data_IF_182773916463
#
_entry.id   IF_182773916463
#
_cell.length_a   1.000
_cell.length_b   1.000
_cell.length_c   1.000
_cell.angle_alpha   90.00
_cell.angle_beta   90.00
_cell.angle_gamma   90.00
#
_symmetry.space_group_name_H-M   'P 1'
#
loop_
_entity.id
_entity.type
_entity.pdbx_description
1 polymer ?
#
# COMPACT_ATOMS: atom_id res chain seq x y z
N UNK A 1 1.56 -17.63 -46.30
CA UNK A 1 2.51 -16.91 -45.35
C UNK A 1 2.08 -15.48 -45.15
N UNK A 2 0.91 -14.83 -45.32
CA UNK A 2 0.16 -13.48 -45.27
C UNK A 2 -0.95 -13.99 -43.65
N UNK A 3 -1.55 -15.07 -43.28
CA UNK A 3 -2.15 -14.81 -42.59
C UNK A 3 -1.79 -14.46 -40.86
N UNK A 4 -0.34 -15.12 -40.56
CA UNK A 4 0.09 -14.46 -39.12
C UNK A 4 -0.04 -13.21 -38.90
N UNK A 5 0.41 -12.03 -39.21
CA UNK A 5 0.30 -10.96 -39.00
C UNK A 5 -0.42 -10.79 -38.66
N UNK A 6 -2.15 -10.74 -39.39
CA UNK A 6 -3.27 -10.11 -39.03
C UNK A 6 -3.75 -10.02 -37.59
N UNK A 7 -3.43 -12.00 -36.91
CA UNK A 7 -4.19 -11.72 -35.81
C UNK A 7 -3.42 -11.47 -34.92
N UNK A 8 -2.10 -11.10 -35.54
CA UNK A 8 -1.52 -10.24 -34.03
C UNK A 8 -1.98 -8.48 -33.71
N UNK A 9 -2.42 -8.20 -34.80
CA UNK A 9 -3.40 -6.96 -34.80
C UNK A 9 -4.39 -6.68 -33.75
N UNK A 10 -5.27 -7.64 -33.55
CA UNK A 10 -6.29 -7.53 -33.06
C UNK A 10 -6.63 -8.11 -31.28
N UNK A 11 -5.29 -8.49 -31.29
CA UNK A 11 -5.23 -8.77 -29.16
C UNK A 11 -4.22 -7.49 -28.64
N UNK A 12 -5.05 -6.94 -28.07
CA UNK A 12 -5.19 -5.59 -27.49
C UNK A 12 -3.72 -6.16 -26.43
N UNK A 13 -2.92 -5.03 -25.74
CA UNK A 13 -1.45 -5.46 -24.79
C UNK A 13 -3.20 -5.80 -23.41
N UNK A 14 -1.78 -7.31 -23.04
CA UNK A 14 -2.58 -8.08 -22.07
C UNK A 14 -2.82 -7.29 -20.91
N UNK A 15 -3.77 -7.36 -19.82
CA UNK A 15 -4.16 -6.79 -18.72
C UNK A 15 -2.84 -6.38 -17.56
N UNK A 16 -3.43 -5.47 -16.99
CA UNK A 16 -2.30 -5.23 -15.72
C UNK A 16 -3.42 -4.86 -14.32
N UNK A 17 -3.20 -5.28 -13.40
CA UNK A 17 -3.73 -4.70 -12.17
C UNK A 17 -2.14 -3.97 -11.49
N UNK A 18 -2.11 -2.78 -11.08
CA UNK A 18 -0.80 -1.94 -10.19
C UNK A 18 -1.70 -2.40 -8.60
N UNK A 19 -0.58 -3.19 -7.83
CA UNK A 19 -0.68 -3.07 -6.19
C UNK A 19 0.29 -1.76 -5.98
N UNK A 20 -0.43 -0.48 -5.20
CA UNK A 20 0.80 -0.03 -4.97
C UNK A 20 0.56 0.64 -3.60
N UNK A 21 1.98 0.40 -2.92
CA UNK A 21 2.32 0.65 -1.82
C UNK A 21 3.70 1.52 -0.77
N UNK A 22 3.58 2.13 -0.21
CA UNK A 22 5.10 2.71 -0.33
C UNK A 22 6.19 2.27 -0.89
N UNK A 23 6.45 1.34 -0.75
CA UNK A 23 7.89 0.99 -1.05
C UNK A 23 8.16 0.02 -2.79
N UNK A 24 6.77 -0.60 -2.78
CA UNK A 24 6.86 -1.21 -4.14
C UNK A 24 7.01 -2.91 -3.61
N UNK A 25 8.09 -3.02 -2.50
CA UNK A 25 8.36 -4.16 -1.34
C UNK A 25 7.15 -4.85 -0.23
N UNK A 26 7.69 -5.56 -0.13
CA UNK A 26 6.82 -5.58 1.24
C UNK A 26 5.25 -6.18 0.83
N UNK A 27 4.73 -5.07 1.28
CA UNK A 27 3.09 -4.62 1.22
C UNK A 27 2.63 -5.22 0.13
N UNK A 28 3.61 -4.58 -0.76
CA UNK A 28 3.19 -4.40 -2.36
C UNK A 28 3.06 -5.82 -2.97
N UNK A 29 4.13 -6.64 -2.61
CA UNK A 29 4.77 -8.19 -3.26
C UNK A 29 3.43 -9.11 -2.59
N UNK A 30 2.80 -8.30 -0.98
CA UNK A 30 1.71 -9.38 -0.30
C UNK A 30 0.83 -9.23 -0.82
N UNK A 31 0.45 -8.01 -1.46
CA UNK A 31 -1.15 -7.74 -1.87
C UNK A 31 -1.01 -8.46 -3.92
N UNK A 32 0.54 -9.11 -4.36
CA UNK A 32 0.32 -8.95 -5.19
C UNK A 32 0.23 -10.92 -5.39
N UNK A 33 0.48 -11.55 -4.46
CA UNK A 33 0.82 -12.44 -3.64
C UNK A 33 -0.83 -13.19 -3.54
N UNK A 34 -1.41 -12.44 -2.65
CA UNK A 34 -3.41 -12.77 -2.91
C UNK A 34 -3.99 -12.44 -3.85
N UNK A 35 -3.69 -11.12 -4.93
CA UNK A 35 -4.12 -11.02 -6.46
C UNK A 35 -3.66 -12.37 -6.91
N UNK A 36 -2.84 -12.88 -7.13
CA UNK A 36 -2.04 -13.53 -8.22
C UNK A 36 -2.51 -15.61 -7.70
N UNK A 37 -3.03 -15.61 -6.11
CA UNK A 37 -3.85 -16.67 -5.81
C UNK A 37 -5.48 -16.69 -6.15
N UNK A 38 -5.86 -15.36 -5.75
CA UNK A 38 -7.52 -15.42 -6.51
C UNK A 38 -7.31 -15.29 -8.11
N UNK A 39 -6.27 -14.77 -8.83
CA UNK A 39 -6.51 -14.60 -10.01
C UNK A 39 -6.21 -16.13 -10.71
N UNK A 40 -5.56 -17.37 -10.16
CA UNK A 40 -4.80 -18.40 -10.19
C UNK A 40 -6.00 -19.38 -10.14
N UNK A 41 -7.23 -19.11 -8.43
CA UNK A 41 -7.95 -20.16 -8.17
C UNK A 41 -9.69 -19.83 -9.40
N UNK A 42 -9.14 -18.40 -9.89
CA UNK A 42 -10.39 -18.14 -11.18
C UNK A 42 -10.34 -18.43 -12.13
N UNK A 43 -9.43 -19.26 -12.61
CA UNK A 43 -8.92 -19.52 -13.99
C UNK A 43 -8.48 -18.00 -15.34
N UNK A 44 -7.67 -17.16 -14.15
CA UNK A 44 -7.81 -15.82 -15.05
C UNK A 44 -6.16 -15.94 -15.44
N UNK A 45 -5.61 -16.03 -16.72
CA UNK A 45 -4.58 -16.04 -16.55
C UNK A 45 -4.03 -14.79 -17.48
N UNK A 46 -5.02 -13.92 -18.11
CA UNK A 46 -4.74 -12.98 -18.96
C UNK A 46 -4.30 -11.62 -18.11
N UNK A 47 -4.57 -11.19 -16.78
CA UNK A 47 -4.26 -10.37 -16.16
C UNK A 47 -2.76 -10.84 -15.23
N UNK A 48 -1.79 -9.78 -15.49
CA UNK A 48 -1.10 -9.57 -14.63
C UNK A 48 -0.95 -8.62 -13.71
N UNK A 49 -0.47 -8.85 -12.18
CA UNK A 49 0.04 -7.91 -10.82
C UNK A 49 1.36 -7.51 -11.06
N UNK A 50 1.29 -6.15 -10.94
CA UNK A 50 2.43 -5.62 -10.83
C UNK A 50 2.86 -4.76 -9.20
N UNK A 51 3.65 -4.70 -8.72
CA UNK A 51 3.62 -3.93 -7.46
C UNK A 51 4.67 -3.00 -7.63
N UNK A 52 4.40 -1.83 -6.83
CA UNK A 52 4.92 -0.29 -7.32
C UNK A 52 4.86 0.11 -5.77
N UNK A 53 5.93 1.38 -6.00
CA UNK A 53 6.07 2.52 -5.11
C UNK A 53 5.58 3.29 -5.18
N UNK A 54 5.33 4.04 -4.25
CA UNK A 54 4.31 5.49 -4.57
C UNK A 54 5.79 6.48 -4.55
N UNK A 55 6.97 6.21 -4.51
CA UNK A 55 8.55 7.23 -4.70
C UNK A 55 8.17 7.03 -6.01
N UNK A 56 8.38 6.24 -6.62
CA UNK A 56 8.73 5.81 -8.38
C UNK A 56 7.27 5.93 -9.29
N UNK A 57 6.19 5.61 -8.40
CA UNK A 57 4.71 5.70 -9.14
C UNK A 57 4.56 6.05 -10.46
N UNK A 58 4.87 7.17 -10.65
CA UNK A 58 4.36 7.38 -12.04
C UNK A 58 5.29 7.22 -12.97
N UNK A 59 6.80 6.83 -13.00
CA UNK A 59 7.64 6.17 -13.62
C UNK A 59 7.33 4.41 -14.35
N UNK A 60 7.09 4.19 -12.90
CA UNK A 60 6.56 2.68 -12.89
C UNK A 60 5.31 2.47 -13.74
N UNK A 61 4.48 2.93 -13.62
CA UNK A 61 3.11 3.37 -14.27
C UNK A 61 2.94 3.36 -15.73
N UNK A 62 4.20 4.42 -16.01
CA UNK A 62 4.29 4.80 -17.66
C UNK A 62 5.24 3.57 -18.14
N UNK A 63 6.16 2.74 -17.49
CA UNK A 63 6.76 1.56 -17.81
C UNK A 63 5.47 0.35 -18.25
N UNK A 64 4.80 0.52 -17.42
CA UNK A 64 3.63 -1.30 -17.28
C UNK A 64 2.90 -0.67 -18.43
N UNK A 65 2.45 0.71 -18.75
CA UNK A 65 1.57 1.37 -20.09
C UNK A 65 2.32 1.07 -21.20
N UNK A 66 3.59 1.40 -21.32
CA UNK A 66 4.30 0.65 -22.99
C UNK A 66 3.69 -0.79 -22.89
N UNK A 67 3.54 -1.77 -22.29
CA UNK A 67 3.47 -3.51 -22.33
C UNK A 67 2.21 -3.83 -22.36
N UNK A 68 1.08 -3.37 -21.42
CA UNK A 68 0.19 -3.47 -20.72
C UNK A 68 -1.19 -2.70 -20.93
N UNK A 69 -2.33 -3.15 -20.86
CA UNK A 69 -3.24 -2.15 -20.38
C UNK A 69 -3.73 -2.63 -18.88
N UNK A 70 -2.88 -0.85 -18.40
CA UNK A 70 -3.86 -0.69 -16.35
C UNK A 70 -5.07 -1.09 -16.81
N UNK A 71 -5.85 -2.15 -16.15
CA UNK A 71 -7.37 -2.08 -15.98
C UNK A 71 -7.96 -1.90 -14.43
N UNK A 72 -7.05 -2.31 -13.35
CA UNK A 72 -7.60 -1.55 -12.11
C UNK A 72 -6.35 -1.42 -11.09
N UNK A 73 -6.53 -0.97 -9.89
CA UNK A 73 -5.43 -0.28 -9.23
C UNK A 73 -6.19 -0.96 -7.76
N UNK A 74 -4.91 -1.26 -6.72
CA UNK A 74 -5.11 -1.81 -5.07
C UNK A 74 -4.35 -1.21 -4.50
N UNK A 75 -4.31 -1.07 -3.17
CA UNK A 75 -3.14 -0.63 -2.58
C UNK A 75 -3.27 0.49 -1.30
N UNK A 76 -2.27 0.96 -1.16
CA UNK A 76 -2.40 2.31 -0.02
C UNK A 76 -3.29 3.50 -0.31
N UNK A 77 -2.83 3.65 -1.72
CA UNK A 77 -3.25 4.89 -2.20
C UNK A 77 -4.22 4.78 -3.80
N UNK A 78 -4.81 5.30 -4.25
CA UNK A 78 -5.26 5.64 -5.55
C UNK A 78 -4.22 6.51 -6.07
N UNK A 79 -3.62 5.58 -7.45
CA UNK A 79 -2.70 6.01 -8.50
C UNK A 79 -3.29 6.98 -9.44
N UNK A 80 -4.59 7.70 -9.47
CA UNK A 80 -5.37 8.44 -10.25
C UNK A 80 -5.41 8.48 -11.50
N UNK A 81 -5.50 7.05 -11.97
CA UNK A 81 -4.38 6.75 -13.23
C UNK A 81 -6.16 6.67 -14.14
N UNK A 82 -7.26 6.62 -13.74
CA UNK A 82 -8.76 6.70 -14.44
C UNK A 82 -9.02 5.52 -14.56
N UNK A 83 -8.47 4.26 -13.43
CA UNK A 83 -8.99 2.78 -13.61
C UNK A 83 -9.86 2.58 -12.14
N UNK A 84 -10.41 1.72 -11.92
CA UNK A 84 -11.27 1.00 -10.82
C UNK A 84 -9.89 1.22 -9.75
N UNK A 85 -9.95 1.76 -8.72
CA UNK A 85 -8.85 1.64 -7.34
C UNK A 85 -9.75 0.74 -6.42
N UNK A 86 -9.20 -0.55 -5.52
CA UNK A 86 -9.77 -1.13 -4.55
C UNK A 86 -8.48 -0.74 -3.39
N UNK A 87 -9.30 0.01 -2.39
CA UNK A 87 -8.44 0.41 -1.09
C UNK A 87 -7.86 -1.12 -0.69
N UNK A 88 -7.02 -1.13 -0.10
CA UNK A 88 -6.17 -2.46 0.77
C UNK A 88 -6.82 -2.61 1.65
N UNK A 89 -7.72 -2.21 2.30
CA UNK A 89 -8.78 -2.37 3.78
C UNK A 89 -9.72 -3.73 3.13
N UNK A 90 -10.54 -3.11 1.82
CA UNK A 90 -11.57 -4.26 1.30
C UNK A 90 -10.71 -4.71 0.79
N UNK A 91 -9.37 -5.29 -0.01
CA UNK A 91 -9.09 -6.38 0.11
C UNK A 91 -8.46 -7.74 1.09
N UNK A 92 -8.40 -7.06 2.01
CA UNK A 92 -7.83 -7.40 3.10
C UNK A 92 -9.55 -8.27 4.31
N UNK A 93 -10.28 -7.44 3.02
CA UNK A 93 -11.94 -7.29 4.28
C UNK A 93 -12.49 -8.74 3.20
N UNK A 94 -11.35 -8.97 2.17
CA UNK A 94 -12.68 -9.80 1.41
C UNK A 94 -12.66 -10.15 0.80
N UNK A 95 -12.98 -8.71 0.07
CA UNK A 95 -13.66 -7.75 -1.49
C UNK A 95 -12.68 -8.30 -2.57
N UNK A 96 -10.97 -9.05 -2.36
CA UNK A 96 -10.73 -9.49 -3.63
C UNK A 96 -11.33 -10.69 -4.55
N UNK A 97 -11.91 -11.87 -4.05
CA UNK A 97 -12.75 -12.52 -4.56
C UNK A 97 -13.43 -11.95 -5.83
N UNK A 98 -14.11 -10.38 -5.05
CA UNK A 98 -15.60 -10.04 -5.73
C UNK A 98 -14.48 -9.11 -6.84
N UNK A 99 -13.66 -8.68 -6.39
CA UNK A 99 -12.79 -7.79 -7.40
C UNK A 99 -12.29 -8.76 -8.73
N UNK A 100 -11.46 -9.69 -8.17
CA UNK A 100 -10.98 -10.85 -9.41
C UNK A 100 -12.28 -11.12 -10.75
N UNK A 101 -13.18 -11.39 -9.85
CA UNK A 101 -14.15 -11.79 -10.81
C UNK A 101 -14.83 -11.31 -11.98
N UNK A 102 -14.88 -9.59 -11.33
CA UNK A 102 -15.58 -8.73 -11.79
C UNK A 102 -14.59 -8.18 -12.97
N UNK A 103 -13.28 -8.58 -12.63
CA UNK A 103 -11.93 -8.12 -13.69
C UNK A 103 -12.21 -9.05 -15.17
N UNK A 104 -12.47 -10.07 -15.02
CA UNK A 104 -12.74 -11.55 -15.57
C UNK A 104 -14.10 -11.39 -16.36
N UNK A 105 -15.39 -10.74 -15.82
CA UNK A 105 -16.06 -10.48 -16.23
C UNK A 105 -16.76 -9.29 -17.39
N UNK A 106 -15.49 -8.28 -17.57
CA UNK A 106 -15.69 -7.10 -18.15
C UNK A 106 -16.75 -6.75 -18.22
N UNK A 107 -17.70 -6.86 -17.12
CA UNK A 107 -18.53 -5.68 -16.83
C UNK A 107 -18.32 -4.29 -16.56
N UNK A 108 -18.83 -3.37 -16.63
CA UNK A 108 -18.71 -2.04 -16.00
C UNK A 108 -18.22 -1.78 -14.82
N UNK A 109 -16.95 -1.78 -14.46
CA UNK A 109 -16.41 -1.62 -12.78
C UNK A 109 -16.96 -0.61 -12.36
N UNK A 110 -18.62 -0.47 -11.86
CA UNK A 110 -18.52 0.23 -11.11
C UNK A 110 -18.42 -0.19 -9.41
N UNK A 111 -17.57 0.46 -9.42
CA UNK A 111 -16.95 -0.17 -7.87
C UNK A 111 -17.52 0.96 -6.75
N UNK A 112 -18.46 1.07 -5.98
CA UNK A 112 -18.62 1.90 -4.66
C UNK A 112 -18.28 0.96 -3.80
N UNK A 113 -17.04 1.11 -3.24
CA UNK A 113 -16.43 0.20 -1.86
C UNK A 113 -16.91 1.62 -0.81
N UNK A 114 -17.69 1.09 0.06
CA UNK A 114 -18.34 1.71 1.11
C UNK A 114 -17.89 2.23 1.92
N UNK A 115 -16.59 3.15 1.86
CA UNK A 115 -15.76 2.69 3.35
C UNK A 115 -16.38 2.86 4.25
N UNK A 116 -17.92 3.04 4.70
CA UNK A 116 -18.31 3.14 5.43
C UNK A 116 -18.57 1.75 6.74
N UNK A 117 -18.83 0.97 6.10
CA UNK A 117 -18.77 -0.63 6.89
C UNK A 117 -17.69 -1.38 7.40
N UNK A 118 -16.82 -0.96 7.58
CA UNK A 118 -15.22 -1.82 8.33
C UNK A 118 -14.86 -0.64 9.43
N UNK A 119 -15.18 -0.50 10.44
CA UNK A 119 -14.24 -0.03 11.26
C UNK A 119 -13.52 -1.20 12.02
N UNK A 120 -12.37 0.07 11.40
CA UNK A 120 -10.80 -0.70 12.13
C UNK A 120 -10.90 -0.89 13.46
N UNK A 121 -10.76 -1.84 14.13
CA UNK A 121 -10.32 -2.42 15.57
C UNK A 121 -8.78 -3.23 15.86
N UNK A 122 -8.86 -2.86 17.15
CA UNK A 122 -7.21 -3.53 17.28
C UNK A 122 -7.76 -4.84 16.82
N UNK A 123 -8.38 -5.74 16.98
CA UNK A 123 -9.17 -6.94 17.14
C UNK A 123 -8.76 -7.24 15.30
N UNK A 124 -9.41 -6.67 14.53
CA UNK A 124 -9.32 -6.42 12.95
C UNK A 124 -7.44 -6.77 12.64
N UNK A 125 -6.91 -5.53 13.22
CA UNK A 125 -6.26 -5.23 13.38
C UNK A 125 -4.72 -6.46 13.08
N UNK A 126 -4.80 -7.34 14.34
CA UNK A 126 -4.56 -8.91 15.23
C UNK A 126 -4.67 -9.93 13.85
N UNK A 127 -6.06 -9.45 13.21
CA UNK A 127 -6.02 -11.03 12.20
C UNK A 127 -5.39 -10.51 11.15
N UNK A 128 -4.97 -9.50 10.51
CA UNK A 128 -4.35 -9.08 9.70
C UNK A 128 -2.87 -8.79 9.65
N UNK A 129 -2.39 -9.20 11.11
CA UNK A 129 -1.15 -9.39 11.48
C UNK A 129 -0.97 -10.60 10.81
N UNK A 130 -2.02 -11.34 11.97
CA UNK A 130 -1.55 -12.93 11.84
C UNK A 130 -1.71 -13.98 10.50
N UNK A 131 -2.63 -12.95 9.53
CA UNK A 131 -2.50 -13.64 8.51
C UNK A 131 -1.57 -13.19 7.55
N UNK A 132 -0.71 -12.04 7.30
CA UNK A 132 0.02 -11.75 6.33
C UNK A 132 1.48 -11.17 7.24
N UNK A 133 1.75 -12.02 7.85
CA UNK A 133 2.96 -11.52 8.60
C UNK A 133 3.19 -13.24 9.53
N UNK A 134 4.63 -13.34 8.80
CA UNK A 134 4.69 -15.17 9.45
C UNK A 134 5.75 -14.79 10.46
N UNK A 135 6.52 -13.34 10.50
CA UNK A 135 7.80 -14.03 11.64
C UNK A 135 6.91 -12.56 12.79
N UNK A 136 6.06 -12.13 12.70
CA UNK A 136 5.68 -10.96 13.77
C UNK A 136 4.32 -12.08 14.62
N UNK A 137 4.36 -12.15 15.99
CA UNK A 137 3.38 -12.58 16.86
C UNK A 137 2.48 -11.56 17.10
N UNK A 138 0.95 -11.74 16.15
CA UNK A 138 0.20 -10.61 16.30
C UNK A 138 -0.16 -10.45 17.35
N UNK A 139 -0.52 -11.33 18.39
CA UNK A 139 -1.02 -10.97 19.48
C UNK A 139 -0.20 -9.50 20.48
N UNK A 140 1.32 -9.60 20.32
CA UNK A 140 2.19 -8.93 20.74
C UNK A 140 2.36 -7.62 20.08
N UNK A 141 2.27 -7.61 18.20
CA UNK A 141 2.41 -6.53 17.75
C UNK A 141 1.00 -5.93 17.77
N UNK A 142 -0.20 -6.33 17.59
CA UNK A 142 -1.15 -5.39 17.06
C UNK A 142 -1.45 -4.52 18.00
N UNK A 143 -1.54 -4.57 19.47
CA UNK A 143 -1.24 -3.30 20.56
C UNK A 143 -0.02 -2.44 20.05
N UNK A 144 0.97 -3.01 20.01
CA UNK A 144 2.42 -1.93 20.18
C UNK A 144 2.23 -1.18 18.61
N UNK A 145 1.63 -1.44 17.53
CA UNK A 145 2.02 -1.02 16.41
C UNK A 145 0.75 -0.03 16.64
N UNK A 146 -0.32 -0.32 16.59
CA UNK A 146 -1.73 0.94 17.21
C UNK A 146 -1.17 2.17 17.96
N UNK A 147 -1.02 1.38 18.93
CA UNK A 147 0.10 2.48 19.71
C UNK A 147 1.34 3.66 19.34
N UNK A 148 1.85 2.87 18.17
CA UNK A 148 3.07 3.77 17.77
C UNK A 148 1.85 4.37 16.78
N UNK A 149 0.99 4.45 16.04
CA UNK A 149 0.34 5.04 14.68
C UNK A 149 -0.94 6.07 15.58
N UNK A 150 -1.35 5.84 17.10
CA UNK A 150 -1.84 6.45 17.60
C UNK A 150 -0.96 7.79 18.12
N UNK A 151 0.14 7.55 18.56
CA UNK A 151 1.57 8.32 19.15
C UNK A 151 2.05 9.41 17.80
N UNK A 152 2.26 8.48 16.33
CA UNK A 152 2.09 9.70 15.73
C UNK A 152 1.04 11.22 14.66
N UNK A 153 -0.07 10.02 15.09
CA UNK A 153 -1.18 11.07 15.21
C UNK A 153 -1.09 12.14 15.79
N UNK A 154 -1.19 12.01 17.45
CA UNK A 154 -0.95 12.67 18.58
C UNK A 154 0.03 13.48 18.36
N UNK A 155 1.16 13.17 18.06
CA UNK A 155 2.61 14.09 18.19
C UNK A 155 2.61 15.27 16.77
N UNK A 156 1.79 15.40 15.71
CA UNK A 156 1.39 16.30 15.05
C UNK A 156 0.00 17.17 15.20
N UNK A 157 -0.82 16.24 16.12
CA UNK A 157 -2.72 16.44 16.10
C UNK A 157 -3.17 16.39 14.84
N UNK A 158 -3.26 15.26 14.23
CA UNK A 158 -3.68 15.01 12.91
C UNK A 158 -4.57 14.05 13.54
N UNK A 159 -5.58 13.84 12.69
CA UNK A 159 -6.63 13.05 12.69
C UNK A 159 -6.39 11.88 11.20
N UNK A 160 -6.01 10.80 11.64
CA UNK A 160 -5.97 9.82 10.59
C UNK A 160 -7.04 8.60 10.19
N UNK A 161 -7.49 9.53 8.79
CA UNK A 161 -8.61 7.74 8.32
C UNK A 161 -8.14 6.27 9.26
N UNK A 162 -9.62 5.98 9.09
CA UNK A 162 -9.39 4.51 9.44
C UNK A 162 -8.36 3.45 7.96
N UNK A 163 -8.64 3.92 6.98
CA UNK A 163 -7.99 3.28 5.70
C UNK A 163 -6.26 4.05 5.59
N UNK A 164 -5.74 4.54 6.21
CA UNK A 164 -4.82 5.18 6.02
C UNK A 164 -3.71 4.55 7.78
N UNK A 165 -4.96 4.42 8.69
CA UNK A 165 -4.53 4.10 9.87
C UNK A 165 -3.77 2.39 9.76
N UNK A 166 -4.74 1.30 9.00
CA UNK A 166 -4.72 0.01 8.85
C UNK A 166 -3.36 0.23 7.68
N UNK A 167 -3.40 1.00 7.05
CA UNK A 167 -1.98 1.18 6.03
C UNK A 167 -0.19 1.76 6.99
N UNK A 168 -0.81 2.16 7.59
CA UNK A 168 0.59 2.39 8.20
C UNK A 168 0.73 1.52 8.92
N UNK A 169 0.13 1.00 9.79
CA UNK A 169 0.07 -0.24 10.70
C UNK A 169 0.48 -1.66 10.02
N UNK A 170 0.23 -1.55 8.92
CA UNK A 170 0.66 -2.68 7.92
C UNK A 170 2.05 -2.71 7.33
N UNK A 171 2.20 -1.52 6.63
CA UNK A 171 3.66 -0.52 6.57
C UNK A 171 4.89 -0.85 7.47
N UNK A 172 4.31 -0.51 8.97
CA UNK A 172 4.97 -0.42 9.88
C UNK A 172 5.65 -1.90 10.43
N UNK A 173 4.68 -3.01 10.43
CA UNK A 173 4.86 -4.26 10.56
C UNK A 173 5.18 -4.67 9.59
N UNK A 174 5.22 -4.81 8.44
CA UNK A 174 6.41 -5.16 6.91
C UNK A 174 7.90 -4.58 7.44
N UNK A 175 7.90 -3.32 7.87
CA UNK A 175 9.69 -2.73 8.52
C UNK A 175 10.25 -3.90 9.37
N UNK A 176 8.91 -3.60 10.69
CA UNK A 176 9.35 -4.57 11.70
C UNK A 176 9.66 -6.32 11.39
N UNK A 177 8.88 -6.93 10.27
CA UNK A 177 9.25 -7.90 9.54
C UNK A 177 10.43 -8.24 8.76
N UNK A 178 11.01 -7.25 8.31
CA UNK A 178 12.21 -7.43 6.93
C UNK A 178 13.66 -6.65 8.51
N UNK A 179 13.26 -6.38 9.51
CA UNK A 179 14.28 -5.94 10.07
C UNK A 179 14.73 -7.47 11.38
N UNK A 180 13.63 -7.63 11.33
CA UNK A 180 13.33 -9.01 12.02
C UNK A 180 13.93 -10.55 11.58
N UNK A 181 14.03 -10.37 9.84
CA UNK A 181 14.60 -11.12 8.98
C UNK A 181 15.92 -10.70 8.13
N UNK A 182 16.52 -9.47 9.00
CA UNK A 182 17.87 -9.26 8.56
C UNK A 182 17.79 -8.37 7.20
N UNK A 183 16.76 -8.13 6.64
CA UNK A 183 16.37 -7.57 5.02
C UNK A 183 15.99 -6.21 5.31
N UNK A 184 16.27 -4.89 5.86
CA UNK A 184 15.75 -3.99 5.98
C UNK A 184 16.18 -3.11 4.78
N UNK A 185 15.26 -2.20 4.18
CA UNK A 185 15.21 -1.19 3.35
C UNK A 185 16.57 -0.41 3.38
N UNK A 186 16.81 0.08 2.15
CA UNK A 186 18.33 0.99 2.09
C UNK A 186 17.74 2.12 1.48
N UNK A 187 18.33 3.26 2.19
CA UNK A 187 17.81 4.66 1.92
C UNK A 187 19.24 5.46 1.41
N UNK A 188 19.25 5.84 -0.05
CA UNK A 188 20.50 7.14 -0.18
C UNK A 188 20.78 8.15 1.01
N UNK A 189 21.93 8.15 0.96
CA UNK A 189 22.97 9.06 2.29
C UNK A 189 22.13 11.05 1.70
N UNK A 190 22.08 10.75 0.70
CA UNK A 190 21.30 12.34 -0.01
C UNK A 190 20.24 12.08 0.41
N UNK A 191 19.16 11.54 0.21
CA UNK A 191 17.78 11.67 0.85
C UNK A 191 17.89 11.68 2.04
N UNK A 192 18.16 10.79 2.62
CA UNK A 192 17.82 11.06 3.87
C UNK A 192 18.81 12.25 4.74
N UNK A 193 19.30 12.37 4.27
CA UNK A 193 20.26 14.23 4.96
C UNK A 193 19.23 14.72 4.57
N UNK A 194 18.32 14.93 3.48
CA UNK A 194 16.85 16.38 3.13
C UNK A 194 15.82 15.97 4.21
N UNK A 195 15.71 14.60 5.01
CA UNK A 195 14.46 14.31 5.57
C UNK A 195 14.87 14.90 7.00
N UNK A 196 16.01 14.42 7.84
CA UNK A 196 16.56 14.43 8.94
C UNK A 196 15.50 15.02 10.13
N UNK A 197 15.66 16.68 9.38
CA UNK A 197 14.93 17.38 9.65
C UNK A 197 13.15 18.04 10.08
N UNK A 198 12.89 16.77 9.29
CA UNK A 198 11.39 16.96 8.57
C UNK A 198 10.57 16.80 10.20
N UNK A 199 10.24 17.04 10.59
CA UNK A 199 9.21 16.80 11.87
C UNK A 199 8.34 15.72 11.90
N UNK A 200 7.83 14.97 10.42
CA UNK A 200 7.35 13.52 10.68
C UNK A 200 8.64 12.50 10.67
N UNK A 201 9.55 12.65 10.26
CA UNK A 201 10.90 11.93 10.67
C UNK A 201 11.40 11.99 11.74
N UNK A 202 11.66 13.11 12.45
CA UNK A 202 11.62 13.01 13.61
C UNK A 202 10.23 12.19 14.55
N UNK A 203 9.02 11.88 14.21
CA UNK A 203 8.10 11.64 15.46
C UNK A 203 8.15 9.92 15.07
N UNK A 204 8.62 9.43 13.62
CA UNK A 204 8.77 8.55 13.57
C UNK A 204 9.65 7.77 14.34
N UNK A 205 11.45 8.49 14.44
CA UNK A 205 12.10 8.40 15.25
C UNK A 205 12.16 8.15 16.87
N UNK A 206 11.15 9.13 17.44
CA UNK A 206 10.67 9.25 18.92
C UNK A 206 9.50 7.90 19.15
N UNK A 207 8.72 7.75 17.61
CA UNK A 207 7.55 6.65 18.27
C UNK A 207 8.57 5.16 18.23
N UNK A 208 9.68 4.95 17.08
CA UNK A 208 10.81 3.98 17.47
C UNK A 208 11.16 3.43 18.56
N UNK A 209 11.61 4.56 19.14
CA UNK A 209 12.26 5.09 20.58
C UNK A 209 11.19 4.02 21.94
N UNK A 210 10.02 4.92 21.44
CA UNK A 210 9.04 4.49 22.45
C UNK A 210 8.90 3.02 22.16
N UNK A 211 8.07 2.55 21.32
CA UNK A 211 7.59 1.57 21.27
C UNK A 211 8.20 0.23 20.56
N UNK A 212 9.39 0.57 19.73
CA UNK A 212 9.69 -0.92 19.25
C UNK A 212 11.21 -1.27 20.05
N UNK A 213 11.86 -0.22 20.21
CA UNK A 213 13.33 -0.20 20.68
C UNK A 213 12.81 -1.11 22.50
N UNK A 214 11.94 -1.09 23.22
CA UNK A 214 11.85 -1.07 24.27
C UNK A 214 11.39 -2.58 24.08
N UNK A 215 11.14 -3.24 23.02
CA UNK A 215 10.97 -4.31 22.21
C UNK A 215 12.18 -5.30 21.90
N UNK A 216 13.27 -4.56 22.05
CA UNK A 216 14.73 -4.85 21.50
C UNK A 216 14.49 -4.97 19.68
N UNK A 217 13.94 -4.12 19.17
CA UNK A 217 13.68 -4.37 18.01
C UNK A 217 14.37 -2.47 17.70
N UNK A 218 15.70 -2.37 17.09
CA UNK A 218 16.25 -1.12 16.37
C UNK A 218 15.61 -0.95 14.94
N UNK A 219 14.79 -0.37 14.67
CA UNK A 219 14.92 0.23 13.17
C UNK A 219 16.20 0.53 12.78
N UNK A 220 16.68 0.46 11.26
CA UNK A 220 16.84 1.36 10.54
C UNK A 220 16.51 2.97 10.19
N UNK A 221 17.99 3.10 9.28
CA UNK A 221 17.49 4.45 9.08
C UNK A 221 16.36 4.67 7.35
N UNK A 222 16.99 3.67 6.86
CA UNK A 222 16.08 3.37 5.65
C UNK A 222 14.52 2.65 6.24
N UNK A 223 14.55 2.26 6.83
CA UNK A 223 12.77 1.91 7.20
C UNK A 223 12.31 2.75 7.93
N UNK A 224 12.69 3.60 8.62
CA UNK A 224 12.47 5.24 8.92
C UNK A 224 12.19 5.96 8.27
N UNK A 225 12.98 6.09 6.96
CA UNK A 225 12.58 6.94 5.59
C UNK A 225 11.18 6.40 5.23
N UNK A 226 10.91 5.50 5.07
CA UNK A 226 9.94 4.98 3.71
C UNK A 226 8.58 5.04 4.62
N UNK A 227 8.85 4.86 6.03
CA UNK A 227 7.21 5.10 6.71
C UNK A 227 7.31 6.62 6.58
N UNK A 228 8.34 7.48 7.06
CA UNK A 228 8.68 8.87 7.11
C UNK A 228 7.65 9.05 5.74
N UNK A 229 7.93 8.86 4.19
CA UNK A 229 8.02 8.81 3.04
C UNK A 229 5.94 8.71 2.82
N UNK A 230 5.24 7.53 3.52
CA UNK A 230 3.79 7.69 3.44
C UNK A 230 3.25 8.40 3.92
N UNK A 231 3.81 9.21 4.68
CA UNK A 231 3.52 10.40 6.25
C UNK A 231 3.42 11.42 5.61
N UNK A 232 4.82 11.72 4.41
CA UNK A 232 4.33 12.86 3.80
C UNK A 232 3.75 12.79 2.48
N UNK A 233 3.61 11.64 1.95
CA UNK A 233 2.30 11.36 0.89
C UNK A 233 1.14 11.54 1.87
N UNK A 234 0.51 11.16 2.95
CA UNK A 234 -0.48 11.61 3.31
C UNK A 234 -0.96 13.01 3.56
N UNK A 235 0.07 13.78 3.94
CA UNK A 235 0.03 15.01 4.47
C UNK A 235 -0.45 15.94 3.11
N UNK A 236 0.62 15.49 2.12
CA UNK A 236 0.58 16.36 0.91
C UNK A 236 -0.96 16.63 -0.03
N UNK A 237 -1.51 15.28 -0.22
CA UNK A 237 -2.52 14.89 -0.70
C UNK A 237 -4.11 15.52 0.56
N UNK A 238 -3.63 15.97 1.65
CA UNK A 238 -4.59 16.27 2.78
C UNK A 238 -4.68 17.85 2.59
N UNK A 239 -3.33 18.44 2.47
CA UNK A 239 -3.00 20.04 2.04
C UNK A 239 -3.69 20.64 0.71
N UNK A 240 -3.54 19.32 -0.49
CA UNK A 240 -3.89 19.22 -1.53
C UNK A 240 -6.00 19.63 -1.29
N UNK A 241 -6.79 18.89 -0.66
CA UNK A 241 -8.06 18.86 -0.79
C UNK A 241 -8.42 20.22 -0.26
N UNK A 242 -7.63 20.33 1.07
CA UNK A 242 -8.25 21.16 2.46
C UNK A 242 -8.09 22.65 1.44
N UNK A 243 -6.88 23.17 0.84
CA UNK A 243 -6.95 23.96 -0.48
C UNK A 243 -7.55 24.20 -1.63
N UNK A 244 -7.98 23.26 -2.05
CA UNK A 244 -9.19 23.28 -3.29
C UNK A 244 -10.92 23.25 -2.65
N UNK A 245 -10.84 22.87 -1.48
CA UNK A 245 -12.30 23.27 -0.28
C UNK A 245 -12.27 24.85 -0.02
N UNK A 246 -11.01 25.32 0.36
CA UNK A 246 -11.25 26.44 0.24
C UNK A 246 -11.29 27.93 -1.02
N UNK A 247 -11.16 27.11 -1.84
CA UNK A 247 -10.96 27.96 -3.23
C UNK A 247 -12.06 28.00 -3.59
N UNK A 248 -13.19 26.78 -3.49
CA UNK A 248 -14.99 26.63 -3.88
C UNK A 248 -15.74 27.60 -2.81
N UNK A 249 -15.25 28.22 -1.72
CA UNK A 249 -16.18 28.49 -1.07
C UNK A 249 -16.24 30.41 -1.18
#
# INVERSE_FOLDING_TARGET
>A
MEDDQTVAMLSGKPKAVIAVCSTGEGTAQKIKGILDQLLLQNLIEDIKVFPISIVNMHQAIEEINQKYTIVAATGVMDPEVGVPFMPLQSLLQGGGEKFVRQLAERSELSWVFDEKDAKLTRSVCRQYLSKYFVFLNADKFADILWNYVDYLAQSRQVEFSESFRINLIMHVAGAVERQLTNNPMQVNAAELAEVQEQPWFKAVQEADDQFLQRIQIKMTLGEEFYIYKLLETWQEKNDTILNEMEKNQ
#
